data_IF_394052326322
#
_entry.id   IF_394052326322
#
_cell.length_a   1.000
_cell.length_b   1.000
_cell.length_c   1.000
_cell.angle_alpha   90.00
_cell.angle_beta   90.00
_cell.angle_gamma   90.00
#
_symmetry.space_group_name_H-M   'P 1'
#
loop_
_entity.id
_entity.type
_entity.pdbx_description
1 polymer ?
2 polymer ?
3 water ?
#
# COMPACT_ATOMS: atom_id res chain seq x y z
N UNK A 1 21.86 -0.66 -28.88
CA UNK A 1 21.04 0.49 -28.49
C UNK A 1 21.73 1.30 -27.40
N UNK A 2 21.49 2.61 -27.39
CA UNK A 2 22.04 3.49 -26.37
C UNK A 2 21.07 3.61 -25.21
N UNK A 3 21.62 3.92 -24.04
CA UNK A 3 20.80 4.16 -22.86
C UNK A 3 19.88 5.34 -23.10
N UNK A 4 18.65 5.23 -22.62
CA UNK A 4 17.68 6.31 -22.67
C UNK A 4 17.05 6.48 -21.30
N UNK A 5 16.89 7.72 -20.88
CA UNK A 5 16.34 8.01 -19.57
C UNK A 5 14.88 7.54 -19.51
N UNK A 6 14.49 6.80 -18.47
CA UNK A 6 13.09 6.39 -18.35
C UNK A 6 12.19 7.59 -18.17
N UNK A 7 10.95 7.46 -18.67
CA UNK A 7 9.97 8.52 -18.46
C UNK A 7 9.67 8.71 -16.98
N UNK A 8 9.51 7.62 -16.24
CA UNK A 8 9.28 7.66 -14.80
C UNK A 8 10.60 7.30 -14.12
N UNK A 9 11.39 8.31 -13.81
CA UNK A 9 12.74 8.08 -13.36
C UNK A 9 12.97 8.14 -11.86
N UNK A 10 11.99 8.65 -11.11
CA UNK A 10 12.17 8.78 -9.67
C UNK A 10 12.13 7.41 -9.01
N UNK A 11 12.79 7.26 -7.86
CA UNK A 11 12.73 5.99 -7.12
C UNK A 11 11.29 5.65 -6.75
N UNK A 12 10.83 4.51 -7.21
CA UNK A 12 9.45 4.14 -6.99
C UNK A 12 9.20 3.48 -5.65
N UNK A 13 7.99 2.97 -5.51
CA UNK A 13 7.54 2.27 -4.32
C UNK A 13 7.86 0.77 -4.39
N UNK A 14 8.55 0.33 -5.45
CA UNK A 14 9.02 -1.03 -5.71
C UNK A 14 9.99 -1.48 -4.63
N UNK A 15 10.78 -0.55 -4.11
CA UNK A 15 11.74 -0.79 -3.05
C UNK A 15 11.08 -1.28 -1.76
N UNK A 16 9.87 -0.79 -1.47
CA UNK A 16 9.09 -1.14 -0.28
C UNK A 16 8.51 -2.56 -0.21
N UNK A 17 8.59 -3.32 -1.29
CA UNK A 17 8.04 -4.66 -1.31
C UNK A 17 8.65 -5.52 -0.20
N UNK A 18 9.92 -5.30 0.09
CA UNK A 18 10.63 -6.03 1.14
C UNK A 18 9.98 -5.87 2.51
N UNK A 19 9.14 -4.85 2.70
CA UNK A 19 8.52 -4.64 4.01
C UNK A 19 7.57 -5.76 4.38
N UNK A 20 7.12 -6.56 3.41
CA UNK A 20 6.15 -7.62 3.64
C UNK A 20 6.81 -8.99 3.79
N UNK A 21 8.12 -9.02 4.07
CA UNK A 21 8.86 -10.29 4.07
C UNK A 21 8.20 -11.32 4.98
N UNK A 22 8.19 -11.06 6.29
CA UNK A 22 7.72 -12.05 7.25
C UNK A 22 6.27 -11.96 7.65
N UNK A 23 5.48 -11.09 7.01
CA UNK A 23 4.10 -10.87 7.43
C UNK A 23 3.20 -11.95 6.84
N UNK A 24 2.22 -12.39 7.62
CA UNK A 24 1.20 -13.31 7.15
C UNK A 24 -0.17 -12.62 7.20
N UNK A 25 -1.15 -13.26 6.59
CA UNK A 25 -2.49 -12.70 6.56
C UNK A 25 -3.09 -12.74 7.97
N UNK A 26 -3.84 -11.70 8.37
CA UNK A 26 -4.45 -11.62 9.71
C UNK A 26 -5.69 -12.48 9.88
N UNK B 2 4.79 -4.15 -20.90
CA UNK B 2 4.09 -2.90 -20.63
C UNK B 2 3.58 -2.88 -19.20
N UNK B 3 3.47 -4.07 -18.61
CA UNK B 3 2.91 -4.17 -17.26
C UNK B 3 3.72 -3.37 -16.26
N UNK B 4 5.04 -3.28 -16.44
CA UNK B 4 5.85 -2.55 -15.48
C UNK B 4 5.71 -1.04 -15.64
N UNK B 5 5.56 -0.54 -16.86
CA UNK B 5 5.40 0.90 -17.03
C UNK B 5 3.97 1.32 -16.70
N UNK B 6 3.00 0.43 -16.89
CA UNK B 6 1.62 0.74 -16.49
C UNK B 6 1.51 0.85 -14.99
N UNK B 7 2.23 0.00 -14.24
CA UNK B 7 2.26 0.14 -12.79
C UNK B 7 2.97 1.42 -12.38
N UNK B 8 3.98 1.83 -13.13
CA UNK B 8 4.64 3.11 -12.84
C UNK B 8 3.67 4.27 -13.00
N UNK B 9 2.80 4.20 -14.01
CA UNK B 9 1.82 5.26 -14.20
C UNK B 9 0.84 5.31 -13.04
N UNK B 10 0.29 4.15 -12.65
CA UNK B 10 -0.59 4.11 -11.49
C UNK B 10 0.07 4.72 -10.26
N UNK B 11 1.37 4.50 -10.10
CA UNK B 11 2.07 5.09 -8.97
C UNK B 11 2.14 6.60 -9.07
N UNK B 12 2.52 7.13 -10.23
CA UNK B 12 2.60 8.59 -10.36
C UNK B 12 1.21 9.23 -10.33
N UNK B 13 0.22 8.56 -10.92
CA UNK B 13 -1.11 9.13 -10.99
C UNK B 13 -1.81 9.08 -9.64
N UNK B 14 -1.71 7.95 -8.94
CA UNK B 14 -2.50 7.72 -7.74
C UNK B 14 -1.69 7.56 -6.46
N UNK B 15 -0.35 7.62 -6.54
CA UNK B 15 0.53 7.48 -5.37
C UNK B 15 0.30 6.16 -4.65
N UNK B 16 0.10 5.09 -5.40
CA UNK B 16 -0.11 3.78 -4.82
C UNK B 16 0.59 2.75 -5.70
N UNK B 17 1.06 1.68 -5.08
CA UNK B 17 1.79 0.64 -5.78
C UNK B 17 1.37 -0.71 -5.20
N UNK B 18 0.88 -1.58 -6.07
CA UNK B 18 0.58 -2.96 -5.70
C UNK B 18 1.84 -3.78 -5.96
N UNK B 19 2.52 -4.19 -4.90
CA UNK B 19 3.75 -4.95 -5.07
C UNK B 19 3.48 -6.32 -5.68
N UNK B 20 2.43 -7.00 -5.21
CA UNK B 20 2.13 -8.34 -5.70
C UNK B 20 0.76 -8.74 -5.17
N UNK B 21 0.27 -9.86 -5.70
CA UNK B 21 -0.97 -10.47 -5.26
C UNK B 21 -0.72 -11.94 -4.98
N UNK B 22 -1.62 -12.54 -4.22
CA UNK B 22 -1.60 -13.96 -3.94
C UNK B 22 -2.96 -14.33 -3.38
N UNK B 23 -3.31 -15.61 -3.49
CA UNK B 23 -4.59 -16.12 -3.01
C UNK B 23 -4.33 -17.29 -2.08
N UNK B 24 -4.68 -17.12 -0.80
CA UNK B 24 -4.54 -18.14 0.21
C UNK B 24 -5.90 -18.79 0.46
N UNK B 25 -6.02 -19.54 1.55
CA UNK B 25 -7.28 -20.17 1.90
C UNK B 25 -8.35 -19.13 2.21
N UNK B 26 -7.96 -18.02 2.84
CA UNK B 26 -8.92 -16.99 3.21
C UNK B 26 -9.46 -16.26 1.99
N UNK B 27 -8.60 -15.92 1.03
CA UNK B 27 -9.05 -15.20 -0.14
C UNK B 27 -7.90 -14.61 -0.93
N UNK B 28 -8.21 -13.55 -1.67
CA UNK B 28 -7.24 -12.89 -2.53
C UNK B 28 -6.64 -11.69 -1.80
N UNK B 29 -5.31 -11.64 -1.78
CA UNK B 29 -4.58 -10.67 -0.98
C UNK B 29 -3.64 -9.86 -1.86
N UNK B 30 -3.39 -8.62 -1.43
CA UNK B 30 -2.52 -7.69 -2.14
C UNK B 30 -1.59 -7.04 -1.15
N UNK B 31 -0.30 -6.98 -1.48
CA UNK B 31 0.64 -6.14 -0.75
C UNK B 31 0.68 -4.78 -1.43
N UNK B 32 0.50 -3.72 -0.64
CA UNK B 32 0.25 -2.38 -1.17
C UNK B 32 1.04 -1.37 -0.37
N UNK B 33 1.66 -0.42 -1.07
CA UNK B 33 2.22 0.76 -0.45
C UNK B 33 1.56 1.99 -1.07
N UNK B 34 1.39 3.02 -0.26
CA UNK B 34 0.71 4.24 -0.66
C UNK B 34 1.45 5.42 -0.06
N UNK B 35 1.67 6.45 -0.86
CA UNK B 35 2.48 7.56 -0.40
C UNK B 35 1.97 8.93 -0.81
N UNK B 36 2.83 9.95 -0.71
CA UNK B 36 2.44 11.30 -1.05
C UNK B 36 2.86 11.67 -2.48
N UNK B 45 8.00 13.08 3.01
CA UNK B 45 7.54 11.91 2.27
C UNK B 45 7.07 10.83 3.23
N UNK B 46 5.75 10.71 3.38
CA UNK B 46 5.13 9.78 4.32
C UNK B 46 4.53 8.61 3.54
N UNK B 47 4.88 7.39 3.94
CA UNK B 47 4.50 6.19 3.21
C UNK B 47 3.89 5.19 4.19
N UNK B 48 2.85 4.50 3.74
CA UNK B 48 2.17 3.48 4.53
C UNK B 48 2.11 2.18 3.75
N UNK B 49 2.46 1.07 4.41
CA UNK B 49 2.43 -0.26 3.81
C UNK B 49 1.32 -1.07 4.46
N UNK B 50 0.53 -1.77 3.63
CA UNK B 50 -0.58 -2.55 4.15
C UNK B 50 -0.99 -3.64 3.18
N UNK B 51 -1.70 -4.63 3.71
CA UNK B 51 -2.34 -5.69 2.94
C UNK B 51 -3.83 -5.43 2.86
N UNK B 52 -4.41 -5.69 1.69
CA UNK B 52 -5.86 -5.72 1.49
C UNK B 52 -6.27 -7.13 1.12
N UNK B 53 -7.16 -7.72 1.90
CA UNK B 53 -7.73 -9.02 1.62
C UNK B 53 -9.15 -8.90 1.10
N UNK B 54 -9.50 -9.77 0.16
CA UNK B 54 -10.84 -9.82 -0.39
C UNK B 54 -11.40 -11.21 -0.20
N UNK B 55 -12.46 -11.32 0.59
CA UNK B 55 -13.05 -12.59 0.98
C UNK B 55 -14.49 -12.62 0.47
N UNK B 56 -14.87 -13.75 -0.12
CA UNK B 56 -16.16 -13.87 -0.79
C UNK B 56 -16.99 -14.99 -0.19
N UNK B 62 -18.43 -8.78 -1.97
CA UNK B 62 -17.39 -9.29 -1.09
C UNK B 62 -17.05 -8.25 -0.02
N UNK B 63 -16.23 -8.64 0.96
CA UNK B 63 -15.84 -7.77 2.05
C UNK B 63 -14.32 -7.66 2.10
N UNK B 64 -13.84 -6.50 2.53
CA UNK B 64 -12.43 -6.13 2.44
C UNK B 64 -11.81 -6.14 3.83
N UNK B 65 -10.62 -6.73 3.94
CA UNK B 65 -9.83 -6.75 5.17
C UNK B 65 -8.56 -5.93 4.93
N UNK B 66 -8.31 -4.97 5.81
CA UNK B 66 -7.13 -4.12 5.77
C UNK B 66 -6.23 -4.50 6.93
N UNK B 67 -4.96 -4.72 6.66
CA UNK B 67 -4.00 -5.10 7.70
C UNK B 67 -2.74 -4.24 7.56
N UNK B 68 -2.48 -3.35 8.50
CA UNK B 68 -1.29 -2.50 8.40
C UNK B 68 -0.03 -3.34 8.61
N UNK B 69 1.02 -2.93 7.90
CA UNK B 69 2.32 -3.60 7.99
C UNK B 69 3.26 -2.60 8.66
N UNK B 70 3.45 -2.75 9.97
CA UNK B 70 4.14 -1.76 10.78
C UNK B 70 5.32 -2.30 11.56
N UNK B 71 5.49 -3.62 11.64
CA UNK B 71 6.52 -4.18 12.53
C UNK B 71 7.91 -3.72 12.13
N UNK B 72 8.15 -3.48 10.84
CA UNK B 72 9.48 -3.12 10.36
C UNK B 72 9.78 -1.65 10.55
N UNK B 73 8.75 -0.79 10.56
CA UNK B 73 8.96 0.65 10.57
C UNK B 73 9.67 1.09 11.85
N UNK B 74 10.46 2.16 11.72
CA UNK B 74 11.20 2.66 12.87
C UNK B 74 10.29 3.47 13.79
N UNK B 75 10.82 3.79 14.98
CA UNK B 75 10.02 4.52 15.96
C UNK B 75 9.73 5.94 15.48
N UNK B 76 10.71 6.59 14.85
CA UNK B 76 10.47 7.90 14.27
C UNK B 76 9.41 7.83 13.18
N UNK B 77 9.48 6.81 12.32
CA UNK B 77 8.48 6.66 11.27
C UNK B 77 7.08 6.49 11.87
N UNK B 78 6.95 5.57 12.82
CA UNK B 78 5.64 5.33 13.44
C UNK B 78 5.09 6.58 14.08
N UNK B 79 5.96 7.39 14.71
CA UNK B 79 5.50 8.60 15.38
C UNK B 79 4.91 9.60 14.40
N UNK B 80 5.55 9.79 13.26
CA UNK B 80 5.01 10.74 12.30
C UNK B 80 3.64 10.30 11.77
N UNK B 81 3.52 9.03 11.41
CA UNK B 81 2.26 8.51 10.86
C UNK B 81 1.12 8.59 11.85
N UNK B 82 1.42 8.23 13.08
CA UNK B 82 0.43 8.21 14.14
C UNK B 82 -0.14 9.59 14.44
N UNK B 83 0.71 10.60 14.36
CA UNK B 83 0.28 11.96 14.63
C UNK B 83 -0.76 12.43 13.63
N UNK B 84 -0.58 12.11 12.35
CA UNK B 84 -1.54 12.53 11.33
C UNK B 84 -2.62 11.54 10.86
N UNK B 85 -2.28 10.26 10.74
CA UNK B 85 -3.25 9.27 10.30
C UNK B 85 -4.29 8.95 11.37
N UNK B 86 -5.46 8.53 10.93
CA UNK B 86 -6.54 8.13 11.83
C UNK B 86 -6.07 6.90 12.60
N UNK B 87 -6.45 6.81 13.86
CA UNK B 87 -5.93 5.75 14.71
C UNK B 87 -6.28 4.37 14.19
N UNK B 88 -7.49 4.21 13.63
CA UNK B 88 -7.91 2.88 13.18
C UNK B 88 -7.03 2.35 12.05
N UNK B 89 -6.26 3.21 11.38
CA UNK B 89 -5.40 2.73 10.30
C UNK B 89 -4.19 1.96 10.81
N UNK B 90 -3.98 1.91 12.13
CA UNK B 90 -2.87 1.19 12.71
C UNK B 90 -3.29 -0.14 13.31
N UNK B 91 -4.52 -0.57 13.04
CA UNK B 91 -4.99 -1.90 13.40
C UNK B 91 -5.68 -2.52 12.19
N UNK B 92 -5.93 -3.83 12.29
CA UNK B 92 -6.71 -4.53 11.27
C UNK B 92 -8.14 -3.99 11.27
N UNK B 93 -8.72 -3.93 10.07
CA UNK B 93 -10.04 -3.35 9.89
C UNK B 93 -10.75 -4.09 8.76
N UNK B 94 -12.05 -4.28 8.91
CA UNK B 94 -12.90 -4.92 7.91
C UNK B 94 -14.00 -3.93 7.52
N UNK B 95 -14.23 -3.78 6.22
CA UNK B 95 -15.24 -2.84 5.74
C UNK B 95 -15.75 -3.31 4.39
N UNK B 96 -16.94 -2.87 3.99
CA UNK B 96 -17.51 -3.34 2.72
C UNK B 96 -16.72 -2.86 1.51
N UNK B 97 -16.85 -3.63 0.43
CA UNK B 97 -16.18 -3.31 -0.82
C UNK B 97 -16.59 -1.95 -1.35
N UNK B 98 -17.83 -1.53 -1.09
CA UNK B 98 -18.28 -0.24 -1.60
C UNK B 98 -17.59 0.94 -0.93
N UNK B 99 -16.81 0.71 0.13
CA UNK B 99 -16.07 1.78 0.79
C UNK B 99 -14.60 1.81 0.42
N UNK B 100 -14.18 1.02 -0.58
CA UNK B 100 -12.74 0.87 -0.83
C UNK B 100 -12.13 2.16 -1.38
N UNK B 101 -12.82 2.83 -2.30
CA UNK B 101 -12.27 4.06 -2.87
C UNK B 101 -12.19 5.17 -1.83
N UNK B 102 -13.22 5.30 -0.98
CA UNK B 102 -13.12 6.25 0.12
C UNK B 102 -11.96 5.91 1.04
N UNK B 103 -11.76 4.62 1.32
CA UNK B 103 -10.63 4.20 2.14
C UNK B 103 -9.32 4.65 1.51
N UNK B 104 -9.17 4.44 0.21
CA UNK B 104 -7.98 4.93 -0.48
C UNK B 104 -7.83 6.45 -0.32
N UNK B 105 -8.92 7.19 -0.53
CA UNK B 105 -8.85 8.65 -0.50
C UNK B 105 -8.55 9.16 0.90
N UNK B 106 -9.10 8.50 1.92
CA UNK B 106 -8.81 8.89 3.30
C UNK B 106 -7.33 8.71 3.63
N UNK B 107 -6.75 7.58 3.21
CA UNK B 107 -5.30 7.39 3.37
C UNK B 107 -4.53 8.44 2.60
N UNK B 108 -4.96 8.73 1.36
CA UNK B 108 -4.27 9.71 0.54
C UNK B 108 -4.33 11.09 1.18
N UNK B 109 -5.52 11.50 1.61
CA UNK B 109 -5.69 12.82 2.21
C UNK B 109 -4.88 12.94 3.50
N UNK B 110 -4.81 11.85 4.28
CA UNK B 110 -4.10 11.89 5.56
C UNK B 110 -2.60 11.95 5.36
N UNK B 111 -2.08 11.31 4.32
CA UNK B 111 -0.63 11.29 4.11
C UNK B 111 -0.09 12.61 3.56
N UNK B 112 -0.92 13.37 2.86
CA UNK B 112 -0.42 14.52 2.12
C UNK B 112 -0.59 15.81 2.91
#
# INVERSE_FOLDING_TARGET
AEFTSPYFGRPSLKTRAKQFEGVSSP
ENSEVIKDLYEYLCNVRVHKSYEDDSGLWFDISQGTHSGGSSDDYSIMDYKLGFVKGQAQVTEVIYAPVLKQRSTEELYSLQSKLPEYLFETLSFPLSSLNQFYNKIAKSLNKKREKKDETE
#
